data_IF_019323388767
#
_entry.id   IF_019323388767
#
_cell.length_a   1.000
_cell.length_b   1.000
_cell.length_c   1.000
_cell.angle_alpha   90.00
_cell.angle_beta   90.00
_cell.angle_gamma   90.00
#
_symmetry.space_group_name_H-M   'P 1'
#
loop_
_entity.id
_entity.type
_entity.pdbx_description
1 polymer ?
#
# COMPACT_ATOMS: atom_id res chain seq x y z
N UNK A 1 11.65 21.91 -10.32
CA UNK A 1 11.76 20.73 -11.26
C UNK A 1 10.18 19.81 -11.20
N UNK A 2 10.11 18.94 -12.23
CA UNK A 2 8.47 18.92 -12.81
C UNK A 2 8.45 17.67 -11.73
N UNK A 3 7.35 17.05 -11.60
CA UNK A 3 7.46 15.82 -10.42
C UNK A 3 8.12 14.44 -11.56
N UNK A 4 7.66 14.20 -12.58
CA UNK A 4 8.20 13.01 -13.32
C UNK A 4 9.72 12.96 -13.40
N UNK A 5 10.36 13.86 -13.90
CA UNK A 5 11.64 14.29 -13.58
C UNK A 5 12.49 13.85 -12.10
N UNK A 6 11.95 14.34 -11.02
CA UNK A 6 12.12 13.58 -9.68
C UNK A 6 12.02 11.99 -9.81
N UNK A 7 10.74 11.87 -10.26
CA UNK A 7 10.97 10.00 -10.59
C UNK A 7 11.70 9.69 -11.16
N UNK A 8 12.19 9.96 -12.32
CA UNK A 8 13.18 9.49 -12.80
C UNK A 8 14.39 9.46 -12.06
N UNK A 9 14.77 10.35 -11.06
CA UNK A 9 16.10 10.51 -10.68
C UNK A 9 15.75 9.20 -9.47
N UNK A 10 14.38 9.35 -8.87
CA UNK A 10 14.34 8.46 -7.60
C UNK A 10 14.43 6.63 -8.12
N UNK A 11 13.52 6.51 -9.18
CA UNK A 11 13.38 4.97 -9.68
C UNK A 11 14.61 4.24 -9.75
N UNK A 12 15.71 5.26 -10.48
CA UNK A 12 17.32 4.47 -10.73
C UNK A 12 17.80 4.28 -9.20
N UNK A 13 17.33 4.89 -8.20
CA UNK A 13 18.20 4.22 -6.77
C UNK A 13 16.83 3.20 -6.13
N UNK A 14 17.61 1.70 -6.49
CA UNK A 14 17.21 0.27 -6.00
C UNK A 14 16.60 0.47 -4.30
N UNK A 15 15.26 -0.06 -3.94
CA UNK A 15 15.00 0.17 -2.78
C UNK A 15 14.24 -0.92 -2.62
N UNK A 16 14.38 -2.33 -3.26
CA UNK A 16 13.68 -3.81 -2.26
C UNK A 16 13.58 -3.83 -0.65
N UNK A 17 12.02 -3.68 -0.51
CA UNK A 17 12.24 -4.22 1.04
C UNK A 17 12.23 -5.65 1.20
N UNK A 18 12.47 -6.84 2.39
CA UNK A 18 12.70 -7.77 2.28
C UNK A 18 12.12 -8.42 3.40
N UNK A 19 10.76 -9.00 3.25
CA UNK A 19 9.86 -9.66 4.16
C UNK A 19 10.22 -10.97 4.72
N UNK A 20 11.97 -11.42 5.12
CA UNK A 20 12.42 -11.99 5.78
C UNK A 20 13.30 -11.04 6.43
N UNK A 21 13.85 -10.22 6.97
CA UNK A 21 14.38 -9.72 7.31
C UNK A 21 14.09 -9.41 8.80
N UNK A 22 14.90 -9.01 9.89
CA UNK A 22 14.30 -8.54 11.09
C UNK A 22 14.72 -7.25 11.37
N UNK A 23 15.44 -6.52 10.71
CA UNK A 23 15.68 -5.27 10.56
C UNK A 23 14.80 -4.46 10.18
N UNK A 24 15.54 -2.81 10.81
CA UNK A 24 14.15 -1.86 10.10
C UNK A 24 15.08 -1.04 10.01
N UNK A 25 15.59 -0.38 8.22
CA UNK A 25 14.80 -1.11 7.27
C UNK A 25 15.29 -2.18 7.38
N UNK A 26 14.33 -2.82 6.53
CA UNK A 26 13.97 -4.54 5.95
C UNK A 26 15.53 -4.53 5.19
N UNK A 27 15.91 -3.93 4.46
CA UNK A 27 17.02 -3.81 3.88
C UNK A 27 17.64 -2.25 3.62
N UNK A 28 19.26 -1.93 4.01
CA UNK A 28 20.06 -1.33 3.60
C UNK A 28 20.14 -0.31 2.64
N UNK A 29 19.57 -0.58 1.35
CA UNK A 29 19.35 0.03 0.59
C UNK A 29 18.43 1.27 0.34
N UNK A 30 17.29 1.06 1.39
CA UNK A 30 16.68 2.60 1.62
C UNK A 30 17.20 3.40 1.79
N UNK A 31 18.26 3.03 3.05
CA UNK A 31 19.19 4.89 3.12
C UNK A 31 19.52 5.60 1.93
N UNK A 32 20.11 4.80 0.94
CA UNK A 32 20.61 5.42 -0.51
C UNK A 32 19.59 6.73 -0.68
N UNK A 33 18.42 6.17 -1.07
CA UNK A 33 17.04 7.28 -1.04
C UNK A 33 17.02 7.95 -0.16
N UNK A 34 16.95 7.63 0.95
CA UNK A 34 16.54 8.47 2.20
C UNK A 34 17.53 9.62 2.32
N UNK A 35 18.66 9.27 2.02
CA UNK A 35 19.56 10.44 2.15
C UNK A 35 19.89 11.57 0.93
N UNK A 36 19.58 11.09 -0.14
CA UNK A 36 18.97 11.68 -1.59
C UNK A 36 18.18 13.14 -1.14
N UNK A 37 16.97 12.16 -0.62
CA UNK A 37 15.48 13.06 -0.07
C UNK A 37 16.19 14.07 0.59
N UNK A 38 16.73 13.25 2.09
CA UNK A 38 17.24 14.12 2.99
C UNK A 38 17.73 15.36 2.45
N UNK A 39 19.09 15.31 1.57
CA UNK A 39 19.23 16.54 0.57
C UNK A 39 18.77 17.64 0.14
N UNK A 40 17.90 16.85 -0.53
CA UNK A 40 16.65 17.36 -1.54
C UNK A 40 15.78 18.66 -0.48
N UNK A 41 15.15 17.96 0.43
CA UNK A 41 14.38 18.80 1.72
C UNK A 41 15.43 19.65 2.13
N UNK A 42 16.57 19.78 2.41
CA UNK A 42 17.67 20.98 2.93
C UNK A 42 17.31 21.57 1.85
N UNK A 43 18.17 21.65 0.42
CA UNK A 43 17.79 22.39 -0.49
C UNK A 43 16.67 23.05 -0.88
N UNK A 44 15.40 22.56 -0.56
CA UNK A 44 13.99 22.83 -0.94
C UNK A 44 13.70 24.04 0.68
N UNK A 45 14.64 24.29 1.48
CA UNK A 45 14.32 24.81 2.82
C UNK A 45 13.61 24.18 3.72
N UNK A 46 13.13 23.20 3.71
CA UNK A 46 12.64 22.52 5.01
C UNK A 46 13.35 22.76 6.34
N UNK A 47 12.89 22.75 7.12
CA UNK A 47 13.22 22.67 8.61
C UNK A 47 13.11 21.69 9.40
N UNK A 48 13.92 21.26 10.45
CA UNK A 48 14.11 19.67 11.35
C UNK A 48 13.90 18.62 10.40
N UNK A 49 14.88 18.85 9.16
CA UNK A 49 15.38 17.24 8.50
C UNK A 49 16.22 16.24 9.16
N UNK A 50 15.13 15.07 9.61
CA UNK A 50 15.48 14.44 10.45
C UNK A 50 15.28 13.27 9.76
N UNK A 51 16.76 12.34 9.06
CA UNK A 51 16.80 10.87 9.13
C UNK A 51 17.25 10.21 10.34
N UNK A 52 16.39 9.59 10.46
CA UNK A 52 16.92 8.96 11.72
C UNK A 52 17.29 6.91 11.49
N UNK A 53 17.74 6.33 12.79
CA UNK A 53 18.46 5.16 12.45
C UNK A 53 17.71 3.65 11.92
N UNK A 54 16.13 3.97 11.69
CA UNK A 54 15.74 3.03 11.21
C UNK A 54 14.82 3.80 9.96
N UNK A 55 15.74 4.59 8.96
CA UNK A 55 15.66 5.13 8.00
C UNK A 55 13.83 5.92 7.81
N UNK A 56 13.43 6.40 8.68
CA UNK A 56 12.51 7.14 8.56
C UNK A 56 12.87 8.91 8.13
N UNK A 57 12.78 9.45 7.22
CA UNK A 57 12.61 11.26 6.87
C UNK A 57 11.56 11.52 7.43
N UNK A 58 11.85 12.97 8.18
CA UNK A 58 10.67 13.81 8.42
C UNK A 58 11.61 15.11 7.93
N UNK A 59 10.61 16.00 7.68
CA UNK A 59 10.71 17.72 7.20
C UNK A 59 9.72 18.61 7.59
N UNK A 60 10.09 19.44 7.72
CA UNK A 60 8.86 20.35 7.82
C UNK A 60 8.95 21.87 7.20
N UNK A 61 8.14 22.51 6.55
CA UNK A 61 8.01 23.77 5.88
C UNK A 61 6.94 24.93 7.17
N UNK A 62 7.66 25.73 7.64
CA UNK A 62 6.99 26.74 8.48
C UNK A 62 5.73 27.64 7.78
N UNK A 63 4.89 27.60 8.05
CA UNK A 63 3.47 28.45 8.08
C UNK A 63 3.95 29.88 7.55
N UNK A 64 3.34 30.06 6.45
CA UNK A 64 3.26 31.24 5.73
C UNK A 64 2.59 32.53 7.18
N UNK A 65 3.52 33.54 7.50
CA UNK A 65 3.42 34.68 8.60
C UNK A 65 1.71 34.77 8.70
N UNK A 66 1.34 34.58 9.49
CA UNK A 66 -0.44 34.83 10.03
C UNK A 66 -1.05 33.60 9.97
N UNK A 67 -0.15 32.51 10.08
CA UNK A 67 -0.82 31.53 9.61
C UNK A 67 -0.48 30.22 10.47
N UNK A 68 0.00 30.38 11.29
CA UNK A 68 0.64 29.07 12.30
C UNK A 68 -0.39 28.77 13.03
N UNK A 69 -1.45 29.62 13.07
CA UNK A 69 -2.46 28.36 14.17
C UNK A 69 -3.79 27.78 12.81
N UNK A 70 -2.99 27.89 11.89
CA UNK A 70 -3.91 26.73 11.07
C UNK A 70 -3.50 25.22 11.44
N UNK A 71 -4.13 24.45 10.93
CA UNK A 71 -4.11 22.83 11.39
C UNK A 71 -2.91 22.10 10.81
N UNK A 72 -1.76 21.68 11.07
CA UNK A 72 -0.53 20.81 10.78
C UNK A 72 -0.74 20.01 9.91
N UNK A 73 -0.54 19.94 8.49
CA UNK A 73 -1.27 19.10 7.52
C UNK A 73 0.00 18.47 7.00
N UNK A 74 0.30 16.66 7.26
CA UNK A 74 1.17 16.03 6.69
C UNK A 74 1.27 15.00 5.95
N UNK A 75 2.02 15.09 4.83
CA UNK A 75 1.94 14.16 3.25
C UNK A 75 3.07 13.52 3.39
N UNK A 76 2.73 11.86 3.09
CA UNK A 76 3.41 10.87 3.34
C UNK A 76 3.29 9.97 2.11
N UNK A 77 4.76 9.32 2.29
CA UNK A 77 4.73 8.43 0.75
C UNK A 77 5.89 7.42 1.36
N UNK A 78 6.11 5.87 0.82
CA UNK A 78 7.17 5.36 1.07
C UNK A 78 8.16 4.95 0.08
N UNK A 79 8.98 4.88 0.30
CA UNK A 79 10.57 4.95 0.06
C UNK A 79 11.28 3.45 -0.68
N UNK A 80 10.40 2.35 -0.25
CA UNK A 80 10.75 0.76 -0.86
C UNK A 80 9.71 0.22 -1.80
N UNK A 81 10.32 -0.81 -2.70
CA UNK A 81 9.56 -1.50 -3.53
C UNK A 81 9.49 -2.79 -3.16
N UNK A 82 8.58 -3.05 -3.85
CA UNK A 82 8.34 -4.54 -3.91
C UNK A 82 9.58 -5.76 -3.92
N UNK A 83 9.79 -6.63 -3.87
CA UNK A 83 11.12 -7.32 -3.75
C UNK A 83 11.13 -8.52 -5.09
N UNK A 84 9.46 -8.19 -5.69
CA UNK A 84 9.37 -8.95 -7.35
C UNK A 84 9.51 -8.21 -7.89
N UNK A 85 10.27 -8.78 -9.06
CA UNK A 85 10.77 -8.11 -10.42
C UNK A 85 11.41 -7.02 -10.11
N UNK A 86 12.46 -6.74 -8.49
CA UNK A 86 13.31 -5.84 -8.16
C UNK A 86 14.57 -6.49 -8.16
N UNK A 87 14.89 -7.39 -8.69
CA UNK A 87 16.46 -7.97 -8.91
C UNK A 87 17.56 -7.41 -8.89
N UNK A 88 17.43 -6.48 -10.19
CA UNK A 88 18.29 -5.45 -10.76
C UNK A 88 17.67 -4.06 -10.59
N UNK A 89 18.84 -3.46 -11.32
CA UNK A 89 18.79 -1.94 -11.83
C UNK A 89 17.49 -1.51 -12.69
N UNK A 90 16.41 -0.68 -12.33
CA UNK A 90 15.75 -0.26 -12.81
C UNK A 90 15.95 0.66 -14.03
N UNK A 91 15.45 0.70 -15.25
CA UNK A 91 15.45 1.19 -16.47
C UNK A 91 14.53 2.25 -17.57
N UNK A 92 13.91 2.97 -16.62
CA UNK A 92 12.61 3.93 -16.82
C UNK A 92 12.85 4.37 -18.86
N UNK A 93 11.70 4.66 -19.04
CA UNK A 93 11.45 4.28 -20.23
C UNK A 93 10.17 5.75 -20.63
N UNK A 94 10.69 6.86 -21.17
CA UNK A 94 9.64 7.57 -21.48
C UNK A 94 9.08 7.39 -22.64
N UNK A 95 7.39 7.33 -22.99
CA UNK A 95 7.24 7.35 -23.92
C UNK A 95 6.11 8.25 -24.75
N UNK A 96 6.78 9.41 -25.45
CA UNK A 96 5.41 10.36 -25.64
C UNK A 96 4.52 10.28 -26.80
N UNK A 97 3.65 10.74 -26.31
CA UNK A 97 2.11 10.66 -26.97
C UNK A 97 2.06 9.38 -27.56
N UNK A 98 1.83 8.87 -26.67
CA UNK A 98 1.03 7.28 -26.31
C UNK A 98 -0.28 6.61 -27.06
N UNK A 99 -0.12 5.81 -28.19
CA UNK A 99 -1.45 5.90 -28.99
C UNK A 99 -2.60 5.27 -28.29
N UNK A 100 -2.45 4.52 -26.99
CA UNK A 100 -3.67 3.90 -26.48
C UNK A 100 -3.57 2.44 -26.90
N UNK A 101 -2.46 2.11 -27.48
CA UNK A 101 -2.31 0.88 -28.14
C UNK A 101 -1.27 0.07 -27.59
N UNK A 102 -1.19 -1.56 -28.24
CA UNK A 102 -0.19 -2.62 -27.73
C UNK A 102 1.50 -1.44 -27.56
N UNK A 103 1.90 -1.29 -26.39
CA UNK A 103 3.58 -0.87 -26.28
C UNK A 103 4.61 -2.23 -25.97
N UNK A 104 5.44 -2.48 -26.39
CA UNK A 104 6.67 -3.44 -26.03
C UNK A 104 7.43 -2.69 -25.08
N UNK A 105 7.52 -3.38 -24.14
CA UNK A 105 8.55 -2.57 -22.60
C UNK A 105 9.82 -2.75 -23.24
N UNK A 106 10.83 -1.77 -23.53
CA UNK A 106 12.04 -1.78 -24.07
C UNK A 106 12.30 -3.12 -25.09
N UNK A 107 13.46 -3.71 -24.76
CA UNK A 107 13.76 -4.68 -25.93
C UNK A 107 13.04 -6.26 -24.90
N UNK A 108 12.68 -6.17 -23.98
CA UNK A 108 11.67 -7.44 -23.48
C UNK A 108 10.78 -8.08 -24.09
N UNK A 109 10.17 -8.96 -24.08
CA UNK A 109 8.77 -9.85 -24.65
C UNK A 109 7.78 -9.02 -23.74
N UNK A 110 7.91 -8.30 -23.21
CA UNK A 110 6.71 -7.76 -21.94
C UNK A 110 6.01 -6.86 -22.77
N UNK A 111 4.79 -7.26 -23.58
CA UNK A 111 3.61 -6.45 -24.06
C UNK A 111 2.51 -5.82 -23.15
N UNK A 112 2.75 -4.37 -22.73
CA UNK A 112 1.55 -3.51 -22.36
C UNK A 112 0.38 -3.47 -23.21
N UNK A 113 -0.78 -4.16 -22.86
CA UNK A 113 -1.65 -4.05 -24.02
C UNK A 113 -3.15 -3.62 -23.41
N UNK A 114 -3.35 -2.92 -24.21
CA UNK A 114 -5.18 -2.57 -23.52
C UNK A 114 -6.40 -3.88 -23.90
N UNK A 115 -5.73 -4.75 -23.78
CA UNK A 115 -6.37 -6.36 -23.12
C UNK A 115 -6.65 -6.98 -21.87
N UNK A 116 -5.02 -6.48 -21.39
CA UNK A 116 -4.92 -6.86 -20.09
C UNK A 116 -5.03 -5.58 -19.14
N UNK A 117 -4.94 -4.46 -19.34
CA UNK A 117 -5.49 -2.81 -18.89
C UNK A 117 -6.56 -2.41 -19.99
N UNK A 118 -7.34 -2.21 -19.78
CA UNK A 118 -8.50 -1.67 -20.95
C UNK A 118 -8.24 0.13 -20.11
N UNK A 119 -7.73 0.55 -19.42
CA UNK A 119 -7.59 2.10 -19.04
C UNK A 119 -6.65 2.70 -19.91
N UNK A 120 -5.67 2.12 -20.26
CA UNK A 120 -4.47 2.52 -21.48
C UNK A 120 -5.37 3.17 -22.77
N UNK A 121 -6.67 2.52 -22.77
CA UNK A 121 -7.43 3.66 -23.93
C UNK A 121 -7.19 4.71 -23.81
N UNK A 122 -7.59 5.37 -22.12
CA UNK A 122 -7.80 6.58 -21.77
C UNK A 122 -6.45 7.34 -21.45
N UNK A 123 -5.35 6.44 -21.68
CA UNK A 123 -4.22 7.43 -21.74
C UNK A 123 -3.33 7.81 -22.84
N UNK A 124 -4.68 7.61 -24.10
CA UNK A 124 -4.14 8.27 -25.14
C UNK A 124 -3.67 9.57 -25.58
N UNK A 125 -2.73 9.86 -26.12
CA UNK A 125 -1.96 11.30 -26.23
C UNK A 125 -1.20 11.59 -25.00
N UNK A 126 -1.11 10.79 -24.04
CA UNK A 126 -0.17 11.25 -22.63
C UNK A 126 0.92 11.00 -22.62
N UNK A 127 2.15 11.05 -22.11
CA UNK A 127 3.42 10.83 -22.09
C UNK A 127 3.20 9.36 -20.91
N UNK A 128 3.77 8.69 -21.50
CA UNK A 128 3.82 7.20 -20.46
C UNK A 128 4.91 7.11 -19.87
N UNK A 129 5.35 6.46 -18.68
CA UNK A 129 6.83 6.08 -18.03
C UNK A 129 6.48 4.66 -17.59
N UNK A 130 7.16 4.29 -17.89
CA UNK A 130 7.37 2.54 -17.96
C UNK A 130 9.13 1.97 -17.28
N UNK A 131 9.25 0.79 -16.88
CA UNK A 131 10.23 0.13 -16.95
C UNK A 131 10.67 -0.38 -18.49
N UNK A 132 11.71 -1.06 -18.63
CA UNK A 132 11.83 -1.61 -19.37
C UNK A 132 11.42 -3.31 -19.90
N UNK A 133 10.82 -3.12 -18.75
CA UNK A 133 9.34 -4.76 -19.01
C UNK A 133 9.82 -6.03 -18.20
N UNK A 134 11.35 -5.39 -17.49
CA UNK A 134 12.36 -6.84 -16.81
C UNK A 134 11.66 -6.37 -14.97
N UNK A 135 12.12 -5.30 -14.86
CA UNK A 135 11.66 -4.91 -13.20
C UNK A 135 10.11 -4.45 -13.30
N UNK A 136 9.83 -3.57 -12.32
CA UNK A 136 8.89 -2.99 -11.60
C UNK A 136 9.62 -1.45 -12.02
N UNK A 137 8.58 -0.51 -12.54
CA UNK A 137 9.03 0.97 -12.28
C UNK A 137 9.55 1.66 -11.22
N UNK A 138 9.04 1.12 -9.87
CA UNK A 138 8.96 1.76 -9.17
C UNK A 138 8.15 3.08 -8.41
N UNK A 139 7.40 3.09 -9.54
CA UNK A 139 6.40 4.25 -9.00
C UNK A 139 5.33 4.17 -7.60
N UNK A 140 5.38 3.22 -7.51
CA UNK A 140 5.17 2.83 -6.02
C UNK A 140 6.17 2.95 -5.21
N UNK A 141 6.29 3.81 -4.37
CA UNK A 141 5.60 4.72 -4.16
C UNK A 141 6.26 6.37 -4.43
N UNK A 142 7.82 5.89 -5.40
CA UNK A 142 8.48 7.49 -5.86
C UNK A 142 7.86 8.09 -6.66
N UNK A 143 6.82 8.02 -7.14
CA UNK A 143 5.80 8.77 -7.27
C UNK A 143 4.99 10.25 -6.58
N UNK A 144 4.40 9.42 -5.43
CA UNK A 144 4.30 10.21 -4.25
C UNK A 144 5.11 10.74 -3.60
N UNK A 145 6.17 10.40 -3.61
CA UNK A 145 8.01 11.04 -2.61
C UNK A 145 7.68 12.19 -3.78
N UNK A 146 7.88 12.03 -5.51
CA UNK A 146 8.14 12.94 -6.16
C UNK A 146 6.96 13.95 -6.43
N UNK A 147 6.08 13.86 -6.20
CA UNK A 147 4.81 14.79 -6.15
C UNK A 147 4.76 15.59 -5.26
N UNK A 148 5.36 15.01 -4.23
CA UNK A 148 5.24 15.94 -2.57
C UNK A 148 6.04 16.86 -2.80
N UNK A 149 7.38 16.31 -3.07
CA UNK A 149 8.67 16.92 -3.19
C UNK A 149 8.66 18.56 -4.16
N UNK A 150 8.08 18.13 -5.67
CA UNK A 150 7.51 18.57 -6.21
C UNK A 150 6.24 20.52 -6.25
N UNK A 151 5.25 19.73 -5.13
CA UNK A 151 4.21 20.63 -3.99
C UNK A 151 5.00 21.57 -3.54
N UNK A 152 5.85 20.86 -2.41
CA UNK A 152 6.79 21.84 -2.11
C UNK A 152 7.80 22.55 -2.54
N UNK A 153 8.12 22.27 -3.55
CA UNK A 153 8.73 23.51 -4.59
C UNK A 153 7.79 24.92 -5.33
N UNK A 154 6.75 24.34 -5.35
CA UNK A 154 5.90 24.99 -6.34
C UNK A 154 5.88 25.81 -4.73
N UNK A 155 4.72 25.28 -3.59
CA UNK A 155 4.77 26.51 -3.17
C UNK A 155 5.58 27.53 -2.68
N UNK A 156 6.54 27.72 -2.71
CA UNK A 156 7.36 28.44 -2.25
C UNK A 156 7.75 29.23 -3.22
N UNK A 157 8.07 28.97 -4.95
CA UNK A 157 8.49 29.49 -5.69
C UNK A 157 7.48 30.45 -6.19
N UNK A 158 5.90 29.86 -6.50
CA UNK A 158 4.83 30.26 -6.34
C UNK A 158 4.35 31.41 -5.13
N UNK A 159 4.66 31.23 -4.16
CA UNK A 159 4.60 32.12 -2.64
C UNK A 159 3.10 31.53 -2.06
N UNK A 160 2.68 30.39 -2.11
CA UNK A 160 1.02 29.47 -1.74
C UNK A 160 1.25 30.58 -0.56
N UNK A 161 0.19 30.88 0.22
CA UNK A 161 0.03 30.96 1.36
C UNK A 161 -0.40 29.67 2.15
N UNK A 162 0.15 29.17 3.54
CA UNK A 162 -0.24 27.45 3.83
C UNK A 162 -0.23 27.85 5.34
N UNK A 163 -0.78 27.16 5.74
CA UNK A 163 -0.37 26.52 7.41
C UNK A 163 0.72 25.56 7.53
N UNK A 164 1.49 25.57 8.36
CA UNK A 164 2.17 24.45 8.86
C UNK A 164 2.27 23.36 8.20
N UNK A 165 3.48 23.12 7.12
CA UNK A 165 3.42 21.28 6.16
C UNK A 165 3.89 20.07 6.80
N UNK A 166 4.12 19.38 7.28
CA UNK A 166 4.76 18.30 7.51
C UNK A 166 5.09 17.51 6.27
N UNK A 167 6.09 16.33 6.16
CA UNK A 167 6.58 15.66 5.07
C UNK A 167 7.22 14.85 5.97
N UNK A 168 6.83 13.11 5.36
CA UNK A 168 7.81 12.46 5.83
C UNK A 168 7.68 11.03 4.77
N UNK A 169 9.16 10.38 4.88
CA UNK A 169 9.04 9.28 3.77
C UNK A 169 9.41 8.04 4.80
N UNK A 170 8.84 7.18 4.71
CA UNK A 170 8.74 6.30 5.53
C UNK A 170 9.30 5.11 4.61
N UNK A 171 10.21 3.81 5.19
CA UNK A 171 10.78 2.08 4.82
C UNK A 171 9.40 1.37 4.84
N UNK A 172 10.21 0.32 4.35
CA UNK A 172 9.38 -1.10 4.25
C UNK A 172 7.58 -1.02 4.44
N UNK A 173 7.11 -0.08 3.63
CA UNK A 173 5.63 -0.39 3.58
C UNK A 173 4.99 -1.61 2.72
N UNK A 174 6.13 -1.81 1.66
CA UNK A 174 5.34 -2.91 0.75
C UNK A 174 5.30 -4.15 1.60
N UNK A 175 5.88 -4.51 2.74
CA UNK A 175 5.70 -5.79 3.69
C UNK A 175 5.14 -5.36 5.24
N UNK A 176 4.30 -4.48 4.69
CA UNK A 176 3.36 -4.24 5.89
C UNK A 176 4.11 -3.37 7.25
N UNK A 177 4.99 -3.27 7.30
CA UNK A 177 5.71 -2.45 8.59
C UNK A 177 6.26 -1.17 8.41
N UNK A 178 5.83 -0.21 7.25
CA UNK A 178 6.06 1.14 6.92
C UNK A 178 5.74 2.12 8.41
N UNK A 179 4.12 1.76 8.89
CA UNK A 179 3.66 2.81 10.17
C UNK A 179 4.92 2.11 11.29
N UNK A 180 5.07 1.09 11.46
CA UNK A 180 5.61 0.74 12.68
C UNK A 180 6.74 1.36 13.68
N UNK A 181 7.42 1.89 13.13
CA UNK A 181 8.25 2.66 14.31
C UNK A 181 8.03 4.27 13.88
N UNK A 182 6.94 4.58 13.03
CA UNK A 182 6.96 5.91 13.05
C UNK A 182 6.20 7.16 13.81
N UNK A 183 6.88 8.06 14.34
CA UNK A 183 6.77 8.54 15.13
C UNK A 183 6.28 10.09 15.35
N UNK A 184 4.64 9.88 15.25
CA UNK A 184 3.81 10.88 15.12
C UNK A 184 3.90 12.06 15.73
N UNK A 185 4.66 12.09 16.87
CA UNK A 185 5.08 13.15 17.85
C UNK A 185 5.59 13.58 17.45
N UNK A 186 6.80 13.90 16.61
CA UNK A 186 8.25 14.35 15.74
C UNK A 186 7.79 14.82 14.33
N UNK A 187 6.22 13.79 13.72
CA UNK A 187 6.06 14.18 12.48
C UNK A 187 4.87 15.87 13.43
N UNK A 188 4.71 15.65 14.04
CA UNK A 188 3.70 16.64 14.44
C UNK A 188 2.55 17.35 13.49
N UNK A 189 2.03 16.34 12.79
CA UNK A 189 1.07 17.22 11.84
C UNK A 189 -0.42 16.69 12.65
N UNK A 190 -1.50 17.46 12.22
CA UNK A 190 -2.94 17.38 13.56
C UNK A 190 -3.72 16.15 12.43
N UNK A 191 -3.39 16.23 10.84
CA UNK A 191 -3.85 15.10 10.02
C UNK A 191 -3.02 15.04 8.93
N UNK A 192 -2.90 13.82 8.48
CA UNK A 192 -2.03 13.25 7.06
C UNK A 192 -2.83 13.20 6.06
N UNK A 193 -1.53 12.94 5.00
CA UNK A 193 -2.72 11.99 3.57
C UNK A 193 -1.22 11.40 3.20
N UNK A 194 -1.84 10.10 2.32
CA UNK A 194 -0.35 9.20 2.16
C UNK A 194 -0.99 9.77 0.68
N UNK A 195 0.09 9.85 -0.43
CA UNK A 195 -0.27 9.82 -1.36
C UNK A 195 0.53 8.37 -2.24
N UNK A 196 -0.35 6.90 -2.03
CA UNK A 196 0.18 6.14 -2.26
C UNK A 196 -1.32 5.19 -3.24
N UNK A 197 -1.80 5.89 -4.18
CA UNK A 197 -3.44 5.41 -4.74
C UNK A 197 -2.78 5.12 -5.93
N UNK A 198 -4.02 4.57 -6.95
CA UNK A 198 -3.50 4.49 -8.15
C UNK A 198 -3.89 5.45 -8.70
N UNK A 199 -4.75 5.85 -9.26
CA UNK A 199 -5.45 6.91 -10.14
C UNK A 199 -5.16 8.60 -10.40
N UNK A 200 -4.46 9.65 -10.80
CA UNK A 200 -5.14 10.58 -10.38
C UNK A 200 -6.96 10.95 -10.00
N UNK A 201 -6.82 11.91 -8.75
CA UNK A 201 -8.18 12.04 -8.03
C UNK A 201 -8.53 10.88 -7.40
N UNK A 202 -8.13 9.48 -7.46
CA UNK A 202 -8.58 8.49 -6.20
C UNK A 202 -8.34 9.33 -4.47
N UNK A 203 -9.21 8.77 -4.14
CA UNK A 203 -9.44 9.32 -2.38
C UNK A 203 -9.96 8.03 -1.55
N UNK A 204 -8.90 7.81 -1.23
CA UNK A 204 -9.36 5.89 -0.26
C UNK A 204 -9.06 6.76 1.12
N UNK A 205 -10.61 6.03 1.80
CA UNK A 205 -10.45 6.30 3.16
C UNK A 205 -10.73 5.08 4.15
N UNK A 206 -11.79 3.81 2.97
CA UNK A 206 -11.87 2.63 3.61
C UNK A 206 -11.14 1.53 3.54
N UNK A 207 -10.80 0.62 3.93
CA UNK A 207 -9.50 -0.54 3.56
C UNK A 207 -9.95 -1.64 4.67
N UNK A 208 -9.54 -2.60 4.40
CA UNK A 208 -10.06 -4.04 4.67
C UNK A 208 -9.92 -3.74 6.42
N UNK A 209 -10.43 -4.61 7.42
CA UNK A 209 -9.92 -5.27 8.55
C UNK A 209 -9.15 -6.78 7.83
N UNK A 210 -8.13 -7.07 8.19
CA UNK A 210 -7.12 -8.21 8.09
C UNK A 210 -6.47 -9.16 9.24
N UNK A 211 -6.69 -10.29 9.28
CA UNK A 211 -5.54 -11.30 9.96
C UNK A 211 -5.07 -12.31 9.23
N UNK A 212 -4.26 -12.96 9.84
CA UNK A 212 -3.55 -14.20 9.34
C UNK A 212 -4.65 -14.97 10.40
N UNK A 213 -4.34 -16.42 9.89
CA UNK A 213 -5.17 -17.65 10.05
C UNK A 213 -3.88 -18.88 9.84
N UNK A 214 -3.42 -19.33 10.85
CA UNK A 214 -2.52 -20.57 10.99
C UNK A 214 -3.31 -21.85 11.60
N UNK A 215 -3.51 -22.68 10.56
CA UNK A 215 -3.92 -24.03 11.19
C UNK A 215 -2.89 -25.24 10.84
N UNK A 216 -2.66 -25.67 12.22
CA UNK A 216 -1.54 -26.93 12.37
C UNK A 216 -2.65 -27.89 12.58
N UNK A 217 -1.83 -29.04 11.84
CA UNK A 217 -3.25 -30.34 12.16
C UNK A 217 -2.15 -31.13 12.69
N UNK A 218 -2.23 -32.06 13.38
CA UNK A 218 -1.83 -33.23 14.16
C UNK A 218 -2.45 -34.23 13.75
N UNK A 219 -1.98 -35.07 12.85
CA UNK A 219 -2.37 -36.56 12.77
C UNK A 219 -1.90 -37.81 13.04
N UNK A 220 -2.09 -38.76 13.31
CA UNK A 220 -1.88 -40.28 14.29
C UNK A 220 -1.57 -41.53 12.51
N UNK A 221 -0.32 -41.53 12.69
CA UNK A 221 0.31 -42.17 11.61
C UNK A 221 0.69 -43.53 12.20
N UNK A 222 0.18 -44.31 11.70
CA UNK A 222 0.02 -45.92 11.76
C UNK A 222 0.69 -46.78 10.22
N UNK A 223 1.23 -48.21 9.94
CA UNK A 223 0.18 -48.90 9.07
C UNK A 223 -0.85 -48.80 8.39
N UNK A 224 -0.69 -48.17 6.95
CA UNK A 224 -1.91 -48.26 6.34
C UNK A 224 -2.81 -49.49 6.43
N UNK A 225 -1.92 -50.84 5.98
CA UNK A 225 -2.85 -52.21 6.07
C UNK A 225 -3.78 -52.16 7.39
N UNK A 226 -3.29 -51.55 8.33
CA UNK A 226 -3.58 -51.78 9.46
C UNK A 226 -4.58 -50.62 10.44
N UNK A 227 -4.97 -49.44 9.38
CA UNK A 227 -5.27 -48.50 10.15
C UNK A 227 -6.95 -47.80 10.14
N UNK A 228 -7.60 -48.85 9.87
CA UNK A 228 -8.90 -48.45 9.98
C UNK A 228 -9.33 -48.42 11.19
N UNK A 229 -9.87 -46.75 11.51
CA UNK A 229 -10.44 -46.46 12.78
C UNK A 229 -9.50 -45.72 13.43
N UNK A 230 -7.96 -45.96 13.22
CA UNK A 230 -7.32 -45.70 14.04
C UNK A 230 -6.15 -44.35 13.60
N UNK A 231 -6.44 -44.55 11.99
CA UNK A 231 -5.26 -43.45 11.49
C UNK A 231 -6.01 -42.06 11.29
N UNK A 232 -5.34 -40.93 12.26
CA UNK A 232 -5.72 -40.12 11.47
C UNK A 232 -4.70 -39.05 10.55
N UNK A 233 -5.12 -39.18 9.04
CA UNK A 233 -3.98 -38.08 7.83
C UNK A 233 -4.76 -36.55 8.29
N UNK A 234 -3.18 -35.88 8.69
CA UNK A 234 -3.23 -34.71 8.90
C UNK A 234 -3.74 -33.81 7.49
N UNK A 235 -3.07 -34.39 6.30
CA UNK A 235 -3.39 -33.94 5.12
C UNK A 235 -4.75 -33.78 4.31
N UNK A 236 -5.70 -34.83 5.15
CA UNK A 236 -7.04 -34.68 4.59
C UNK A 236 -7.55 -34.05 5.70
N UNK A 237 -7.30 -33.79 6.52
CA UNK A 237 -7.95 -33.32 7.37
C UNK A 237 -7.88 -31.74 7.16
N UNK A 238 -6.64 -31.27 6.71
CA UNK A 238 -6.84 -29.92 6.28
C UNK A 238 -7.10 -29.46 4.75
N UNK A 239 -7.69 -30.58 4.02
CA UNK A 239 -8.48 -30.79 3.20
C UNK A 239 -9.57 -30.21 3.60
N UNK A 240 -9.94 -30.80 4.41
CA UNK A 240 -11.61 -30.91 4.83
C UNK A 240 -11.84 -29.33 5.19
N UNK A 241 -10.83 -28.89 6.32
CA UNK A 241 -10.66 -27.62 6.88
C UNK A 241 -11.34 -26.78 5.69
N UNK A 242 -10.25 -26.81 4.75
CA UNK A 242 -10.30 -25.70 3.16
C UNK A 242 -11.78 -25.87 2.63
N UNK A 243 -12.19 -27.03 2.49
CA UNK A 243 -13.68 -27.58 2.19
C UNK A 243 -14.61 -26.73 3.06
N UNK A 244 -14.74 -26.88 4.33
CA UNK A 244 -15.70 -25.83 4.86
C UNK A 244 -15.97 -24.65 4.79
N UNK A 245 -14.78 -23.81 4.12
CA UNK A 245 -15.17 -22.48 4.13
C UNK A 245 -15.92 -22.40 2.72
N UNK A 246 -16.24 -20.92 2.61
CA UNK A 246 -17.56 -20.71 1.46
C UNK A 246 -16.65 -20.80 0.17
N UNK A 247 -16.97 -21.60 -0.72
CA UNK A 247 -16.05 -21.78 -2.02
C UNK A 247 -16.07 -20.23 -2.67
N UNK A 248 -17.09 -19.65 -2.65
CA UNK A 248 -17.31 -18.14 -3.52
C UNK A 248 -15.95 -16.99 -3.02
N UNK A 249 -16.04 -17.16 -1.76
CA UNK A 249 -15.04 -16.34 -0.31
C UNK A 249 -13.88 -16.08 -0.61
N UNK A 250 -13.70 -15.93 -2.09
CA UNK A 250 -12.10 -16.11 -2.47
C UNK A 250 -11.72 -14.62 -3.00
N UNK A 251 -10.28 -14.79 -3.52
CA UNK A 251 -9.73 -13.14 -4.14
C UNK A 251 -10.36 -13.46 -5.47
N UNK A 252 -10.66 -14.42 -6.02
CA UNK A 252 -10.95 -14.98 -7.25
C UNK A 252 -12.72 -14.87 -7.48
N UNK A 253 -13.15 -14.93 -6.37
CA UNK A 253 -14.73 -14.98 -6.33
C UNK A 253 -15.16 -13.36 -5.76
N UNK A 254 -14.49 -12.30 -5.11
CA UNK A 254 -14.90 -11.45 -4.72
C UNK A 254 -14.31 -10.05 -5.31
N UNK A 255 -15.31 -8.80 -5.16
CA UNK A 255 -14.76 -7.46 -5.92
C UNK A 255 -15.12 -6.32 -4.95
N UNK A 256 -15.19 -5.11 -4.88
CA UNK A 256 -15.37 -4.17 -4.43
C UNK A 256 -15.19 -4.16 -2.96
N UNK A 257 -16.09 -4.40 -1.89
CA UNK A 257 -16.13 -3.84 -0.65
C UNK A 257 -16.57 -5.97 -0.02
N UNK A 258 -16.39 -6.82 -0.65
CA UNK A 258 -16.34 -8.19 -0.44
C UNK A 258 -15.39 -8.15 0.26
N UNK A 259 -15.56 -9.51 1.42
CA UNK A 259 -14.62 -9.83 2.22
C UNK A 259 -14.31 -11.08 2.00
N UNK A 260 -13.06 -11.77 1.74
CA UNK A 260 -12.30 -13.29 1.64
C UNK A 260 -11.55 -14.04 2.64
N UNK A 261 -11.45 -15.38 2.58
CA UNK A 261 -10.23 -16.51 2.82
C UNK A 261 -9.47 -16.71 2.13
N UNK A 262 -8.24 -16.07 2.05
CA UNK A 262 -7.33 -16.43 1.01
C UNK A 262 -6.12 -17.61 1.47
N UNK A 263 -6.70 -18.86 0.50
CA UNK A 263 -5.07 -20.02 1.33
C UNK A 263 -3.60 -19.41 0.63
N UNK A 264 -3.18 -19.06 1.48
CA UNK A 264 -1.27 -18.39 1.20
C UNK A 264 -0.44 -19.53 0.51
N UNK A 265 -0.52 -20.77 1.95
CA UNK A 265 0.29 -22.17 1.58
C UNK A 265 -0.18 -22.75 2.46
N UNK A 266 0.00 -23.91 1.78
CA UNK A 266 -0.77 -25.47 2.51
C UNK A 266 1.07 -26.65 2.73
N UNK A 267 1.33 -27.14 3.73
CA UNK A 267 2.21 -28.03 3.25
C UNK A 267 1.51 -29.81 4.59
N UNK A 268 1.94 -30.41 4.10
CA UNK A 268 1.51 -31.88 4.59
C UNK A 268 1.85 -32.95 4.82
N UNK A 269 1.96 -33.75 5.80
CA UNK A 269 1.89 -35.58 5.47
C UNK A 269 0.39 -36.06 6.22
N UNK A 270 0.93 -37.45 6.90
CA UNK A 270 0.24 -38.22 7.25
C UNK A 270 0.27 -37.75 9.00
N UNK A 271 1.47 -37.07 9.16
CA UNK A 271 1.74 -36.94 10.62
C UNK A 271 0.79 -35.51 10.92
N UNK A 272 1.60 -34.46 9.92
CA UNK A 272 1.45 -33.10 10.52
C UNK A 272 1.10 -32.60 9.31
N UNK A 273 0.35 -31.31 8.81
CA UNK A 273 -0.29 -30.64 8.53
C UNK A 273 -0.46 -29.25 8.79
N UNK A 274 -0.43 -28.25 7.81
CA UNK A 274 -0.64 -26.87 8.09
C UNK A 274 -1.01 -25.95 6.59
N UNK A 275 -1.63 -24.99 6.94
CA UNK A 275 -2.74 -24.11 5.89
C UNK A 275 -2.40 -22.73 6.95
N UNK A 276 -1.77 -22.20 5.76
CA UNK A 276 -2.08 -20.28 6.17
C UNK A 276 -3.02 -19.46 5.44
N UNK A 277 -3.68 -18.75 6.13
CA UNK A 277 -4.90 -18.44 5.39
C UNK A 277 -4.97 -16.52 5.65
N UNK A 278 -4.78 -15.86 4.49
CA UNK A 278 -4.64 -14.27 5.10
C UNK A 278 -6.52 -13.95 4.82
N UNK A 279 -7.37 -13.70 5.69
CA UNK A 279 -8.87 -12.90 6.12
C UNK A 279 -8.60 -11.42 5.99
N UNK A 280 -9.69 -11.16 4.47
CA UNK A 280 -10.02 -9.77 4.33
C UNK A 280 -11.74 -9.73 4.97
N UNK A 281 -11.95 -8.43 5.55
CA UNK A 281 -13.45 -8.01 5.10
C UNK A 281 -13.24 -6.27 5.41
N UNK A 282 -13.85 -5.50 4.37
CA UNK A 282 -14.13 -4.28 4.96
C UNK A 282 -15.23 -4.14 5.43
N UNK A 283 -15.91 -4.50 6.37
CA UNK A 283 -17.44 -4.69 7.20
C UNK A 283 -16.56 -5.42 8.67
N UNK A 284 -16.86 -5.00 9.61
CA UNK A 284 -16.08 -5.37 10.69
C UNK A 284 -16.95 -6.40 11.90
N UNK A 285 -18.49 -6.51 11.33
CA UNK A 285 -18.73 -7.46 11.67
C UNK A 285 -18.98 -8.59 11.07
N UNK A 286 -18.79 -8.64 9.74
CA UNK A 286 -18.48 -9.83 8.69
C UNK A 286 -17.29 -10.42 8.96
N UNK A 287 -15.79 -9.23 9.07
CA UNK A 287 -14.78 -9.77 9.88
C UNK A 287 -14.45 -10.64 10.98
N UNK A 288 -15.44 -10.07 12.00
CA UNK A 288 -15.41 -10.86 13.07
C UNK A 288 -16.60 -11.99 13.10
N UNK A 289 -17.28 -12.38 12.26
CA UNK A 289 -18.20 -13.43 11.81
C UNK A 289 -17.21 -14.49 10.92
N UNK A 290 -16.29 -13.62 10.02
CA UNK A 290 -15.46 -14.64 9.28
C UNK A 290 -14.38 -15.40 10.42
N UNK A 291 -13.70 -15.22 11.40
CA UNK A 291 -12.91 -15.69 12.17
C UNK A 291 -14.02 -16.30 13.01
N UNK A 292 -15.15 -15.84 13.52
CA UNK A 292 -15.89 -16.88 14.16
C UNK A 292 -15.82 -18.52 13.51
N UNK A 293 -16.34 -18.19 12.09
CA UNK A 293 -16.71 -19.41 11.51
C UNK A 293 -15.04 -20.25 11.58
N UNK A 294 -14.17 -19.69 11.48
CA UNK A 294 -12.67 -20.69 11.47
C UNK A 294 -12.61 -21.30 12.74
N UNK A 295 -12.73 -20.73 13.88
CA UNK A 295 -13.19 -21.08 15.10
C UNK A 295 -13.95 -22.54 15.40
N UNK A 296 -15.44 -22.43 14.71
CA UNK A 296 -16.28 -23.18 14.54
C UNK A 296 -15.61 -24.03 14.02
N UNK A 297 -15.09 -24.20 12.85
CA UNK A 297 -14.20 -25.38 12.12
C UNK A 297 -13.24 -26.08 12.74
N UNK A 298 -12.37 -24.86 13.62
CA UNK A 298 -11.30 -25.58 14.67
C UNK A 298 -12.10 -26.79 15.51
N UNK A 299 -13.10 -26.14 15.69
CA UNK A 299 -13.93 -26.90 17.02
C UNK A 299 -14.21 -27.88 16.54
N UNK A 300 -15.24 -28.10 15.21
CA UNK A 300 -15.82 -29.66 14.55
C UNK A 300 -14.95 -30.29 14.36
N UNK A 301 -13.55 -30.35 13.76
CA UNK A 301 -13.01 -30.87 13.24
C UNK A 301 -11.84 -31.64 15.07
N UNK A 302 -12.14 -31.03 15.63
CA UNK A 302 -11.46 -31.46 16.61
C UNK A 302 -12.80 -32.57 17.67
N UNK A 303 -13.79 -32.18 17.55
CA UNK A 303 -15.02 -33.06 17.83
C UNK A 303 -15.18 -34.30 17.01
N UNK A 304 -14.46 -34.50 15.47
CA UNK A 304 -14.71 -35.14 14.39
C UNK A 304 -13.55 -36.32 14.84
N UNK A 305 -12.01 -35.63 15.03
CA UNK A 305 -10.96 -36.42 14.62
C UNK A 305 -10.06 -36.46 16.04
N UNK A 306 -10.99 -35.90 17.41
CA UNK A 306 -10.36 -36.22 18.66
C UNK A 306 -9.92 -34.94 18.97
N UNK A 307 -9.77 -34.09 20.35
CA UNK A 307 -9.18 -32.69 20.62
C UNK A 307 -7.72 -32.65 20.65
N UNK A 308 -7.25 -31.60 20.33
CA UNK A 308 -5.76 -31.50 20.01
C UNK A 308 -5.66 -31.97 18.49
N UNK A 309 -6.40 -32.22 17.82
CA UNK A 309 -5.95 -32.68 16.19
C UNK A 309 -5.80 -31.28 15.70
N UNK A 310 -6.52 -30.30 15.92
CA UNK A 310 -6.31 -29.55 15.07
C UNK A 310 -6.32 -28.09 15.96
N UNK A 311 -5.42 -27.15 15.65
CA UNK A 311 -5.04 -25.48 16.97
C UNK A 311 -4.92 -24.60 15.78
N UNK A 312 -5.78 -23.49 16.18
CA UNK A 312 -5.76 -22.34 15.29
C UNK A 312 -5.41 -21.36 15.95
N UNK A 313 -4.33 -20.87 15.53
CA UNK A 313 -3.85 -18.93 15.82
C UNK A 313 -4.25 -18.17 14.67
N UNK A 314 -5.22 -17.26 15.29
CA UNK A 314 -5.39 -16.01 14.20
C UNK A 314 -4.70 -14.40 15.00
N UNK A 315 -3.85 -13.87 14.21
CA UNK A 315 -3.27 -13.05 14.64
C UNK A 315 -3.90 -11.92 13.30
N UNK A 316 -4.22 -10.11 14.10
CA UNK A 316 -4.77 -9.66 13.71
C UNK A 316 -3.24 -8.50 13.06
N UNK A 317 -4.08 -8.00 11.59
CA UNK A 317 -2.93 -7.50 11.05
C UNK A 317 -3.15 -6.00 10.63
N UNK A 318 -4.26 -5.28 10.75
CA UNK A 318 -4.57 -4.30 10.62
C UNK A 318 -6.19 -3.97 10.34
N UNK A 319 -6.58 -2.76 10.64
CA UNK A 319 -8.07 -2.97 10.82
C UNK A 319 -8.31 -1.51 9.49
N UNK A 320 -9.59 -1.72 9.19
CA UNK A 320 -10.35 -0.41 8.81
C UNK A 320 -10.22 1.43 9.12
N UNK A 321 -9.89 2.03 8.19
CA UNK A 321 -9.76 3.21 9.17
C UNK A 321 -10.51 4.19 8.91
N UNK A 322 -11.64 3.45 8.50
CA UNK A 322 -12.76 4.67 8.50
C UNK A 322 -13.47 4.45 9.44
N UNK A 323 -13.14 4.20 10.46
CA UNK A 323 -13.88 4.43 11.84
C UNK A 323 -12.99 5.06 12.24
N UNK A 324 -11.71 5.91 12.06
CA UNK A 324 -11.34 7.08 12.51
C UNK A 324 -11.81 8.28 11.96
N UNK A 325 -11.15 7.73 10.40
CA UNK A 325 -12.31 9.16 9.03
C UNK A 325 -13.65 9.47 9.56
N UNK A 326 -14.41 8.90 9.78
CA UNK A 326 -15.65 8.66 10.20
C UNK A 326 -15.37 10.30 11.33
N UNK A 327 -14.86 10.44 12.21
CA UNK A 327 -14.82 11.44 13.08
C UNK A 327 -14.37 12.41 12.42
N UNK A 328 -13.39 12.67 11.59
CA UNK A 328 -13.05 13.80 10.83
C UNK A 328 -13.40 14.40 8.86
N UNK A 329 -14.45 13.54 8.42
CA UNK A 329 -15.08 13.65 7.26
C UNK A 329 -14.36 14.94 6.42
N UNK A 330 -14.44 16.10 7.52
CA UNK A 330 -13.55 17.14 6.52
C UNK A 330 -12.65 17.04 5.72
N UNK A 331 -11.48 15.98 6.00
CA UNK A 331 -10.23 15.03 4.91
C UNK A 331 -10.56 15.21 3.72
N UNK A 332 -12.14 14.12 3.66
CA UNK A 332 -12.62 13.67 2.65
C UNK A 332 -12.90 14.45 1.65
N UNK A 333 -14.07 15.88 2.39
CA UNK A 333 -14.39 16.34 1.27
C UNK A 333 -12.98 17.79 0.74
N UNK A 334 -12.35 17.99 1.67
CA UNK A 334 -11.27 18.74 1.61
C UNK A 334 -10.60 17.99 0.42
N UNK A 335 -9.91 16.93 -0.21
CA UNK A 335 -9.57 15.80 -0.77
C UNK A 335 -10.49 16.16 -1.79
N UNK A 336 -11.64 15.82 -2.33
CA UNK A 336 -12.88 16.18 -3.22
C UNK A 336 -12.80 17.50 -3.91
N UNK A 337 -12.34 18.41 -2.76
CA UNK A 337 -12.74 19.91 -3.04
C UNK A 337 -11.69 20.21 -4.00
N UNK A 338 -10.15 19.44 -3.91
CA UNK A 338 -9.03 20.00 -4.09
C UNK A 338 -8.72 18.97 -5.53
N UNK A 339 -9.32 17.94 -5.60
CA UNK A 339 -9.75 17.02 -7.03
C UNK A 339 -10.46 18.01 -7.49
N UNK A 340 -11.28 18.51 -7.40
CA UNK A 340 -12.63 19.42 -8.72
C UNK A 340 -11.90 21.04 -8.92
N UNK A 341 -11.11 21.58 -7.58
CA UNK A 341 -10.48 22.55 -8.13
C UNK A 341 -9.07 22.75 -9.10
N UNK A 342 -9.12 21.49 -8.86
CA UNK A 342 -7.38 20.89 -10.18
C UNK A 342 -7.94 20.64 -11.45
N UNK A 343 -9.87 20.64 -11.80
CA UNK A 343 -9.69 20.20 -13.20
C UNK A 343 -9.99 18.21 -12.82
N UNK A 344 -9.78 17.95 -11.87
CA UNK A 344 -9.56 16.72 -11.34
C UNK A 344 -10.89 15.77 -11.36
N UNK A 345 -11.48 14.67 -11.55
CA UNK A 345 -12.49 13.85 -11.26
C UNK A 345 -12.63 13.29 -9.91
N UNK A 346 -12.92 13.83 -8.64
CA UNK A 346 -12.72 12.73 -7.30
C UNK A 346 -13.28 11.63 -7.72
N UNK A 347 -12.18 10.30 -7.20
CA UNK A 347 -12.86 9.24 -7.38
C UNK A 347 -12.69 8.30 -5.91
N UNK A 348 -13.85 8.22 -5.24
CA UNK A 348 -13.83 7.69 -3.63
C UNK A 348 -13.99 6.17 -4.17
N UNK A 349 -12.63 5.49 -3.85
CA UNK A 349 -13.07 3.49 -3.79
C UNK A 349 -12.29 3.20 -2.88
N UNK A 350 -12.80 1.88 -2.41
CA UNK A 350 -12.24 0.86 -1.19
C UNK A 350 -10.52 0.41 -1.30
N UNK A 351 -9.70 0.51 -0.25
CA UNK A 351 -8.62 -0.36 -0.79
C UNK A 351 -8.40 -2.12 -0.34
N UNK A 352 -8.44 -2.91 -1.26
CA UNK A 352 -8.40 -4.13 -1.37
C UNK A 352 -7.35 -4.61 -0.41
N UNK A 353 -6.32 -4.27 0.63
CA UNK A 353 -5.67 -4.34 0.97
C UNK A 353 -5.06 -3.10 2.56
N UNK A 354 -3.97 -2.80 2.52
CA UNK A 354 -3.68 -2.02 4.01
C UNK A 354 -2.90 -1.29 3.55
N UNK A 355 -2.62 0.04 4.20
CA UNK A 355 -1.64 1.00 3.96
C UNK A 355 -1.24 1.47 4.67
N UNK A 356 0.08 2.38 4.64
CA UNK A 356 0.63 3.22 6.42
C UNK A 356 -0.66 4.25 6.82
N UNK A 357 -1.47 4.69 5.66
CA UNK A 357 -2.38 5.82 6.18
C UNK A 357 -2.96 4.91 7.57
N UNK A 358 -3.56 3.85 6.90
CA UNK A 358 -4.62 3.10 7.82
C UNK A 358 -4.06 2.99 9.14
N UNK A 359 -2.93 2.63 9.42
CA UNK A 359 -1.75 2.34 10.29
C UNK A 359 -1.63 3.51 11.41
N UNK A 360 -1.33 4.66 10.47
CA UNK A 360 -0.79 6.09 11.33
C UNK A 360 -2.71 6.38 12.18
N UNK A 361 -3.73 6.20 10.84
CA UNK A 361 -5.07 6.67 11.65
C UNK A 361 -5.54 6.23 12.84
N UNK A 362 -4.68 4.80 13.41
CA UNK A 362 -4.96 4.18 14.46
C UNK A 362 -3.85 4.49 15.64
N UNK A 363 -2.56 5.39 14.76
CA UNK A 363 -2.01 5.70 16.22
C UNK A 363 -2.15 7.04 16.22
N UNK A 364 -2.98 7.90 15.74
CA UNK A 364 -3.82 9.17 16.18
C UNK A 364 -3.44 9.98 15.35
N UNK A 365 -2.98 9.57 13.77
CA UNK A 365 -2.98 10.65 12.93
C UNK A 365 -4.28 9.89 11.73
N UNK A 366 -5.31 10.83 11.63
CA UNK A 366 -6.15 10.44 10.71
C UNK A 366 -4.86 10.91 8.98
N UNK A 367 -5.01 9.61 8.57
CA UNK A 367 -4.28 9.69 7.43
C UNK A 367 -4.92 8.89 6.31
N UNK A 368 -6.24 9.77 5.39
CA UNK A 368 -6.37 9.15 4.32
C UNK A 368 -5.73 8.95 2.49
N UNK A 369 -5.79 7.72 1.78
CA UNK A 369 -4.70 7.74 0.79
C UNK A 369 -5.41 8.83 -0.56
N UNK A 370 -4.32 8.97 -1.08
CA UNK A 370 -4.23 10.01 -2.62
C UNK A 370 -3.77 9.37 -3.90
N UNK A 371 -4.06 9.42 -5.08
CA UNK A 371 -4.15 8.66 -6.14
C UNK A 371 -2.44 9.76 -6.23
N UNK A 372 -1.41 8.82 -7.10
CA UNK A 372 -0.56 8.87 -7.69
C UNK A 372 -0.68 9.51 -9.47
N UNK A 373 -1.57 8.98 -10.21
CA UNK A 373 -1.49 8.69 -11.25
C UNK A 373 -0.79 7.04 -11.98
N UNK A 374 -0.50 6.65 -10.74
CA UNK A 374 0.23 5.17 -11.59
C UNK A 374 -1.01 3.46 -11.75
N UNK A 375 -0.36 3.03 -12.34
CA UNK A 375 -1.40 1.78 -12.73
C UNK A 375 -0.65 0.63 -12.67
N UNK A 376 -0.81 -0.50 -12.20
CA UNK A 376 -0.49 -2.11 -12.84
C UNK A 376 0.86 -2.30 -11.55
N UNK A 377 0.82 -1.51 -10.63
CA UNK A 377 1.53 -1.92 -9.63
C UNK A 377 2.05 -3.24 -9.37
N UNK A 378 3.57 -3.74 -8.62
CA UNK A 378 4.18 -4.88 -8.04
C UNK A 378 4.06 -5.53 -8.88
N UNK A 379 4.50 -4.96 -10.64
CA UNK A 379 5.00 -6.11 -11.28
C UNK A 379 5.51 -5.39 -13.00
N UNK A 380 6.46 -6.17 -13.89
CA UNK A 380 6.74 -5.45 -14.92
C UNK A 380 6.33 -4.45 -16.11
N UNK A 381 4.66 -4.84 -15.96
CA UNK A 381 3.54 -3.75 -15.97
C UNK A 381 3.06 -2.24 -15.46
N UNK A 382 3.92 -2.11 -14.18
CA UNK A 382 3.96 -0.87 -13.83
C UNK A 382 4.00 0.45 -14.97
N UNK A 383 3.72 1.27 -14.68
CA UNK A 383 3.69 2.82 -15.40
C UNK A 383 2.55 3.60 -15.03
N UNK A 384 3.47 4.94 -15.41
CA UNK A 384 2.73 6.27 -15.03
C UNK A 384 2.54 7.22 -16.03
N UNK A 385 1.82 8.33 -16.25
CA UNK A 385 1.98 9.45 -16.66
C UNK A 385 2.87 10.43 -16.48
N UNK A 386 2.75 11.39 -17.16
CA UNK A 386 3.66 12.72 -16.94
C UNK A 386 2.24 13.60 -16.11
N UNK A 387 1.37 13.62 -17.80
CA UNK A 387 0.02 14.39 -16.95
C UNK A 387 -0.64 14.08 -15.74
N UNK A 388 -0.57 12.47 -15.10
CA UNK A 388 -1.31 11.94 -13.56
C UNK A 388 -0.38 12.80 -13.04
N UNK A 389 1.06 12.71 -13.18
CA UNK A 389 1.44 13.30 -12.01
C UNK A 389 1.42 14.92 -11.41
N UNK A 390 1.43 15.38 -13.02
CA UNK A 390 1.12 16.82 -13.14
C UNK A 390 -0.66 16.87 -11.99
N UNK A 391 -1.06 16.87 -12.70
CA UNK A 391 -2.73 16.07 -11.73
C UNK A 391 -2.33 16.01 -10.34
N UNK A 392 -1.73 14.82 -9.85
CA UNK A 392 -1.98 14.86 -8.76
C UNK A 392 -1.25 15.88 -7.78
N UNK A 393 0.18 16.23 -8.15
CA UNK A 393 0.16 17.68 -7.75
C UNK A 393 -0.45 18.54 -7.75
N UNK A 394 -1.37 19.11 -8.56
CA UNK A 394 -2.35 20.27 -8.87
C UNK A 394 -3.22 20.04 -7.71
N UNK A 395 -3.61 18.83 -7.38
CA UNK A 395 -4.63 18.42 -6.21
C UNK A 395 -4.42 18.78 -4.64
N UNK A 396 -2.64 18.28 -4.82
CA UNK A 396 -1.88 18.41 -3.52
C UNK A 396 -1.70 19.96 -3.66
N UNK A 397 -1.80 20.47 -4.08
CA UNK A 397 -1.13 21.90 -4.20
C UNK A 397 -3.07 23.02 -3.54
N UNK A 398 -3.64 22.31 -3.98
CA UNK A 398 -5.40 23.03 -4.06
C UNK A 398 -5.94 22.70 -2.60
N UNK A 399 -5.55 21.19 -1.95
CA UNK A 399 -5.81 20.46 -0.83
C UNK A 399 -4.81 21.70 -0.06
N UNK A 400 -3.54 22.16 0.12
CA UNK A 400 -2.78 22.57 0.60
C UNK A 400 -3.36 24.22 0.75
N UNK A 401 -3.85 25.12 -0.10
CA UNK A 401 -4.35 26.49 0.00
C UNK A 401 -5.94 26.18 0.62
N UNK A 402 -6.57 25.14 0.22
CA UNK A 402 -7.89 24.67 1.34
C UNK A 402 -7.58 24.49 2.86
N UNK A 403 -6.60 24.23 3.45
CA UNK A 403 -6.38 24.08 4.93
C UNK A 403 -6.06 25.85 5.37
N UNK A 404 -5.42 26.53 4.26
CA UNK A 404 -5.05 28.28 4.70
C UNK A 404 -6.14 28.94 4.47
N UNK A 405 -7.16 28.05 4.28
CA UNK A 405 -8.46 29.54 4.45
C UNK A 405 -9.39 28.92 5.55
#
# INVERSE_FOLDING_TARGET
>A
MKAYERLLNYVVVRTPSDENSETVPSSACQFDLARLLEAEMKELGLTDVILDDQCYLYGKLPATEGLEDKPAIGFIAHMDTVSDFCDHDIKPIVTENYDGGELRLGTSDTILSPKNFPHLTDLKGRTLITSDGTTVLGADDKAGIAEIMTMIERIQEEKIPHGPLCVAFTPDEEIGTGASHFNVEQFGADYGYTLDGDTEGEIQYENFNACKADFVIKGFNVHPGSSKDTMINASLVAMEINNALPSMETPRGTEDYEGFYHLMSMSGEVAEAELHYIVRDHDKDLFEAKKKTLKLIEKDMNEKWGEGTVALTISEQYRNMAEIIATCMHLIDNAKKACENADVAPLVLPIRGGTDGCQLSFKGLPCPNLGTGGHAYHGPYEHITVEGMDKSVDVVTELVKLYAM
#
